data_IF_534624051502
#
_entry.id   IF_534624051502
#
_cell.length_a   1.000
_cell.length_b   1.000
_cell.length_c   1.000
_cell.angle_alpha   90.00
_cell.angle_beta   90.00
_cell.angle_gamma   90.00
#
_symmetry.space_group_name_H-M   'P 1'
#
loop_
_entity.id
_entity.type
_entity.pdbx_description
1 polymer ?
#
# COMPACT_ATOMS: atom_id res chain seq x y z
N UNK A 1 0.81 7.42 -0.31
CA UNK A 1 0.76 6.59 -1.54
C UNK A 1 -1.16 6.48 -1.19
N UNK A 2 -1.55 6.61 -2.32
CA UNK A 2 -3.57 6.56 -2.35
C UNK A 2 -4.55 6.24 -3.44
N UNK A 3 -4.83 5.26 -3.11
CA UNK A 3 -5.76 4.84 -4.33
C UNK A 3 -6.61 6.08 -5.23
N UNK A 4 -6.10 6.24 -6.18
CA UNK A 4 -7.70 7.44 -7.07
C UNK A 4 -8.04 6.79 -8.66
N UNK A 5 -9.32 6.79 -8.32
CA UNK A 5 -9.52 6.37 -9.61
C UNK A 5 -10.95 7.22 -10.29
N UNK A 6 -10.85 6.70 -12.71
CA UNK A 6 -11.17 7.36 -12.96
C UNK A 6 -13.09 7.69 -12.68
N UNK A 7 -13.41 8.74 -12.86
CA UNK A 7 -14.90 8.55 -12.21
C UNK A 7 -15.86 7.66 -12.85
N UNK A 8 -15.91 6.98 -14.28
CA UNK A 8 -16.35 6.44 -15.32
C UNK A 8 -15.82 4.96 -14.91
N UNK A 9 -14.50 4.78 -14.00
CA UNK A 9 -14.15 3.26 -13.39
C UNK A 9 -13.63 2.41 -14.39
N UNK A 10 -12.98 3.18 -15.56
CA UNK A 10 -12.38 2.80 -16.81
C UNK A 10 -11.00 1.88 -16.19
N UNK A 11 -10.48 2.71 -15.16
CA UNK A 11 -9.44 2.41 -14.33
C UNK A 11 -9.41 1.57 -13.78
N UNK A 12 -10.29 1.00 -13.18
CA UNK A 12 -10.85 -0.30 -12.05
C UNK A 12 -10.80 -1.52 -11.98
N UNK A 13 -10.40 -2.29 -11.47
CA UNK A 13 -10.43 -3.84 -11.60
C UNK A 13 -11.39 -4.17 -12.44
N UNK A 14 -11.52 -5.28 -13.09
CA UNK A 14 -12.51 -5.32 -14.29
C UNK A 14 -14.31 -5.98 -13.26
N UNK A 15 -13.29 -6.74 -12.37
CA UNK A 15 -14.83 -7.21 -11.26
C UNK A 15 -15.48 -5.99 -10.28
N UNK A 16 -14.71 -4.99 -9.96
CA UNK A 16 -15.45 -3.81 -9.94
C UNK A 16 -15.80 -2.49 -10.42
N UNK A 17 -15.69 -2.38 -11.56
CA UNK A 17 -16.17 -1.72 -12.58
C UNK A 17 -17.93 -1.51 -11.90
N UNK A 18 -18.71 -2.38 -11.83
CA UNK A 18 -19.83 -2.18 -11.16
C UNK A 18 -20.06 -1.54 -10.03
N UNK A 19 -19.19 -0.72 -9.46
CA UNK A 19 -19.27 0.07 -8.34
C UNK A 19 -19.15 1.77 -8.47
N UNK A 20 -18.87 1.85 -9.93
CA UNK A 20 -18.76 2.87 -10.65
C UNK A 20 -20.05 3.37 -11.74
N UNK A 21 -20.77 2.73 -11.78
CA UNK A 21 -22.07 3.23 -12.55
C UNK A 21 -22.51 4.31 -11.26
N UNK A 22 -23.53 5.26 -12.75
CA UNK A 22 -24.23 6.62 -12.08
C UNK A 22 -23.97 6.59 -10.90
N UNK A 23 -24.62 5.49 -9.81
CA UNK A 23 -26.04 5.96 -9.17
C UNK A 23 -25.10 5.30 -7.95
N UNK A 24 -23.64 5.17 -7.86
CA UNK A 24 -22.41 3.90 -7.36
C UNK A 24 -21.91 4.95 -6.23
N UNK A 25 -21.38 4.91 -5.02
CA UNK A 25 -20.51 5.19 -4.42
C UNK A 25 -19.23 5.42 -4.60
N UNK A 26 -18.73 5.00 -5.73
CA UNK A 26 -17.46 5.40 -6.48
C UNK A 26 -16.21 5.09 -5.37
N UNK A 27 -15.93 4.30 -4.43
CA UNK A 27 -15.11 4.56 -4.18
C UNK A 27 -13.24 4.93 -4.21
N UNK A 28 -13.13 5.15 -3.76
CA UNK A 28 -11.63 6.63 -4.04
C UNK A 28 -11.68 6.43 -5.18
N UNK A 29 -13.00 7.39 -6.23
CA UNK A 29 -12.57 8.08 -7.24
C UNK A 29 -11.95 9.82 -6.77
N UNK A 30 -11.44 10.22 -8.32
CA UNK A 30 -10.97 11.56 -8.07
C UNK A 30 -12.34 12.02 -7.73
N UNK A 31 -11.16 13.56 -6.54
CA UNK A 31 -11.98 14.50 -6.63
C UNK A 31 -13.14 13.87 -5.38
N UNK A 32 -13.46 12.47 -4.72
CA UNK A 32 -14.19 12.17 -3.95
C UNK A 32 -13.58 12.23 -2.51
N UNK A 33 -14.47 12.95 -1.30
CA UNK A 33 -13.84 12.71 -0.03
C UNK A 33 -12.77 11.43 0.45
N UNK A 34 -13.76 10.02 0.05
CA UNK A 34 -12.83 9.20 -0.02
C UNK A 34 -11.46 8.81 -0.98
N UNK A 35 -11.16 9.71 -1.92
CA UNK A 35 -9.77 9.21 -2.27
C UNK A 35 -8.86 10.27 -1.49
N UNK A 36 -9.21 10.85 -0.64
CA UNK A 36 -8.66 11.89 0.51
C UNK A 36 -7.96 10.99 1.55
N UNK A 37 -6.54 11.64 2.02
CA UNK A 37 -5.91 10.79 3.08
C UNK A 37 -6.96 11.81 4.40
N UNK A 38 -7.64 11.18 4.61
CA UNK A 38 -8.45 12.39 5.86
C UNK A 38 -8.84 11.73 7.13
N UNK A 39 -7.61 10.45 7.43
CA UNK A 39 -7.35 10.09 8.32
C UNK A 39 -6.38 10.98 9.44
N UNK A 40 -6.98 10.84 10.75
CA UNK A 40 -6.61 12.19 11.61
C UNK A 40 -4.85 11.57 11.72
N UNK A 41 -3.79 12.79 12.12
CA UNK A 41 -3.03 12.07 12.22
C UNK A 41 -1.62 11.66 11.28
N UNK A 42 -2.79 11.24 9.91
CA UNK A 42 -1.68 10.95 8.45
C UNK A 42 -1.70 12.28 7.57
N UNK A 43 -1.10 13.03 7.86
CA UNK A 43 -1.01 14.20 6.84
C UNK A 43 0.26 13.84 6.24
N UNK A 44 0.39 14.60 4.72
CA UNK A 44 1.40 14.58 3.95
C UNK A 44 1.56 16.18 4.16
N UNK A 45 3.32 15.86 4.70
CA UNK A 45 4.15 16.73 5.08
C UNK A 45 4.76 17.24 3.32
N UNK A 46 5.09 19.25 3.37
CA UNK A 46 6.19 18.87 2.35
C UNK A 46 7.60 18.63 2.21
N UNK A 47 7.57 17.82 0.86
CA UNK A 47 8.64 17.52 0.57
C UNK A 47 8.50 15.79 0.43
N UNK A 48 6.53 15.55 0.91
CA UNK A 48 6.59 13.89 1.22
C UNK A 48 5.98 13.66 -0.62
N UNK A 49 6.20 12.87 -0.93
CA UNK A 49 6.17 11.71 -2.60
C UNK A 49 4.85 11.36 -2.40
N UNK A 50 3.73 11.82 -2.73
CA UNK A 50 2.49 11.85 -3.23
C UNK A 50 2.51 10.46 -4.24
N UNK A 51 2.58 9.63 -4.01
CA UNK A 51 1.72 8.49 -5.07
C UNK A 51 0.67 7.87 -5.06
N UNK A 52 0.28 8.30 -6.53
CA UNK A 52 -1.27 8.03 -6.89
C UNK A 52 -1.00 6.55 -7.99
N UNK A 53 -2.10 5.57 -7.55
CA UNK A 53 -2.22 4.32 -7.84
C UNK A 53 -3.43 3.35 -8.18
N UNK A 54 -3.51 2.85 -9.39
CA UNK A 54 -4.78 2.38 -10.03
C UNK A 54 -4.85 0.96 -9.61
N UNK A 55 -4.07 -0.09 -9.14
CA UNK A 55 -4.12 -1.39 -8.73
C UNK A 55 -3.52 -1.81 -7.52
N UNK A 56 -3.26 -2.89 -6.99
CA UNK A 56 -2.95 -2.70 -5.54
C UNK A 56 -1.25 -2.83 -4.84
N UNK A 57 -0.73 -3.22 -5.87
CA UNK A 57 0.67 -3.11 -6.09
C UNK A 57 0.63 -1.47 -6.06
N UNK A 58 1.65 -0.68 -5.42
CA UNK A 58 2.73 0.19 -5.49
C UNK A 58 3.39 0.73 -6.53
N UNK A 59 3.78 -0.70 -7.21
CA UNK A 59 4.44 0.02 -8.22
C UNK A 59 4.03 -0.78 -10.19
N UNK A 60 2.66 -1.20 -9.81
CA UNK A 60 2.40 -1.64 -10.90
C UNK A 60 2.19 -0.67 -12.00
N UNK A 61 2.27 -0.34 -12.75
CA UNK A 61 2.09 0.98 -13.77
C UNK A 61 2.48 2.76 -13.13
N UNK A 62 3.21 2.51 -12.00
CA UNK A 62 3.35 3.73 -11.45
C UNK A 62 5.38 4.51 -11.72
N UNK A 63 5.72 4.99 -11.55
CA UNK A 63 7.16 5.47 -11.58
C UNK A 63 7.84 5.56 -10.01
N UNK A 64 6.94 4.39 -9.30
CA UNK A 64 7.61 4.34 -7.81
C UNK A 64 8.60 4.08 -7.94
N UNK A 65 9.22 2.85 -8.68
CA UNK A 65 10.59 2.02 -8.39
C UNK A 65 11.63 2.45 -9.20
N UNK A 66 11.42 3.73 -10.30
CA UNK A 66 12.67 4.69 -11.00
C UNK A 66 12.93 5.84 -10.38
N UNK A 67 11.55 6.52 -9.10
CA UNK A 67 11.96 7.21 -8.08
C UNK A 67 12.61 7.40 -7.16
N UNK A 68 12.64 6.01 -6.79
CA UNK A 68 13.28 5.14 -5.71
C UNK A 68 14.81 5.18 -5.37
N UNK A 69 15.00 4.26 -6.74
CA UNK A 69 16.05 4.27 -7.45
C UNK A 69 17.54 5.31 -7.72
N UNK A 70 16.33 6.60 -8.64
CA UNK A 70 16.90 7.56 -8.52
C UNK A 70 17.49 8.57 -7.53
N UNK A 71 16.93 7.79 -6.03
CA UNK A 71 17.06 8.67 -4.89
C UNK A 71 18.25 7.62 -4.13
N UNK A 72 18.76 6.36 -4.51
CA UNK A 72 19.31 5.18 -4.26
C UNK A 72 18.68 4.50 -2.69
N UNK A 73 17.45 4.98 -2.71
CA UNK A 73 16.64 4.05 -1.68
C UNK A 73 16.62 2.80 -1.81
N UNK A 74 17.35 1.66 -1.05
CA UNK A 74 16.84 0.27 -1.00
C UNK A 74 16.59 -0.64 -0.30
N UNK A 75 15.76 0.00 0.80
CA UNK A 75 15.28 -0.21 1.53
C UNK A 75 14.14 0.68 2.14
N UNK A 76 13.08 -0.97 2.27
CA UNK A 76 11.42 -0.28 2.48
C UNK A 76 10.74 -0.91 3.48
N UNK A 77 10.15 -0.16 4.47
CA UNK A 77 9.18 0.24 5.68
C UNK A 77 7.65 0.45 4.99
N UNK A 78 6.73 -0.61 4.93
CA UNK A 78 5.56 -1.31 4.57
C UNK A 78 4.27 -0.97 5.11
N UNK A 79 3.16 -0.12 5.41
CA UNK A 79 2.31 -0.10 6.49
C UNK A 79 1.15 0.32 5.71
N UNK A 80 -0.38 0.39 6.35
CA UNK A 80 -1.57 0.77 5.97
C UNK A 80 -2.65 -0.56 5.67
N UNK A 81 -3.03 -0.31 4.56
CA UNK A 81 -4.30 -0.88 4.19
C UNK A 81 -4.67 -1.50 3.02
N UNK A 82 -5.11 -2.39 2.28
CA UNK A 82 -5.29 -3.67 2.93
C UNK A 82 -4.17 -4.51 2.82
N UNK A 83 -3.86 -5.23 3.91
CA UNK A 83 -2.57 -6.16 4.01
C UNK A 83 -3.27 -7.39 3.12
N UNK A 84 -3.86 -8.41 2.61
CA UNK A 84 -3.89 -9.23 1.49
C UNK A 84 -4.16 -8.97 0.40
N UNK A 85 -4.03 -7.22 -0.21
CA UNK A 85 -3.71 -6.89 -1.25
C UNK A 85 -2.70 -5.79 -1.36
N UNK A 86 -3.01 -4.15 -0.92
CA UNK A 86 -1.98 -3.20 -1.28
C UNK A 86 -1.04 -3.84 -0.78
N UNK A 87 -0.70 -3.89 0.16
CA UNK A 87 0.08 -4.42 1.64
C UNK A 87 1.04 -5.96 0.72
N UNK A 88 0.55 -6.79 0.33
CA UNK A 88 0.87 -7.68 0.00
C UNK A 88 1.50 -8.02 -1.46
N UNK A 89 0.72 -7.23 -2.25
CA UNK A 89 1.09 -6.98 -3.58
C UNK A 89 2.22 -5.81 -3.29
N UNK A 90 2.43 -5.30 -2.60
CA UNK A 90 3.34 -4.18 -3.16
C UNK A 90 4.65 -4.64 -2.67
N UNK A 91 5.08 -5.17 -1.18
CA UNK A 91 5.51 -6.35 -0.45
C UNK A 91 6.18 -7.29 -1.48
N UNK A 92 5.52 -8.16 -2.42
CA UNK A 92 5.91 -8.84 -3.48
C UNK A 92 6.29 -8.22 -4.34
N UNK A 93 5.76 -7.45 -5.29
CA UNK A 93 6.68 -6.36 -5.99
C UNK A 93 7.69 -5.80 -5.64
N UNK A 94 7.95 -5.78 -4.30
CA UNK A 94 9.74 -4.63 -4.15
C UNK A 94 10.78 -6.12 -3.66
N UNK A 95 10.28 -7.23 -2.87
CA UNK A 95 11.08 -8.37 -3.31
C UNK A 95 11.71 -8.52 -4.55
N UNK A 96 10.31 -8.77 -5.80
CA UNK A 96 11.16 -8.99 -7.16
C UNK A 96 11.63 -7.88 -7.48
N UNK A 97 11.58 -7.18 -7.12
CA UNK A 97 12.42 -5.74 -7.56
C UNK A 97 13.84 -5.35 -7.02
N UNK A 98 14.63 -6.44 -6.29
CA UNK A 98 15.62 -6.61 -5.33
C UNK A 98 15.91 -5.36 -5.02
N UNK A 99 14.69 -5.02 -4.00
CA UNK A 99 15.38 -4.23 -2.64
C UNK A 99 15.84 -5.16 -2.13
N UNK A 100 16.68 -4.62 -0.96
CA UNK A 100 17.62 -5.32 -0.36
C UNK A 100 17.19 -5.70 1.37
N UNK A 101 16.00 -4.40 1.65
CA UNK A 101 15.20 -4.89 3.08
C UNK A 101 13.97 -5.11 2.34
N UNK A 102 13.19 -5.63 3.17
CA UNK A 102 11.65 -5.41 2.70
C UNK A 102 10.62 -5.63 4.36
N UNK A 103 10.28 -4.26 4.80
CA UNK A 103 9.85 -4.76 6.30
C UNK A 103 8.34 -4.38 6.42
N UNK A 104 7.35 -4.87 6.75
CA UNK A 104 5.81 -4.71 7.09
C UNK A 104 5.64 -4.67 8.60
N UNK A 105 4.88 -3.28 9.19
CA UNK A 105 4.86 -3.58 10.36
C UNK A 105 3.84 -3.61 10.70
N UNK A 106 3.78 -4.59 11.39
CA UNK A 106 2.02 -5.60 11.52
C UNK A 106 1.50 -5.07 11.79
N UNK A 107 1.51 -4.07 13.40
CA UNK A 107 0.37 -3.41 13.77
C UNK A 107 0.09 -2.56 13.34
N UNK A 108 0.69 -1.71 12.36
CA UNK A 108 0.55 -0.87 11.24
C UNK A 108 -0.45 -1.03 9.80
N UNK A 109 -0.63 -2.23 9.70
CA UNK A 109 -1.38 -2.95 9.04
C UNK A 109 -2.55 -3.29 9.35
N UNK A 110 -3.54 -3.23 8.59
CA UNK A 110 -4.70 -4.08 9.02
C UNK A 110 -6.09 -4.94 7.87
N UNK A 111 -6.09 -5.57 8.07
CA UNK A 111 -7.56 -6.34 6.87
C UNK A 111 -8.66 -6.39 7.59
N UNK A 112 -9.77 -6.92 6.61
CA UNK A 112 -10.99 -7.18 6.85
C UNK A 112 -11.27 -7.50 8.42
N UNK A 113 -10.51 -8.69 8.24
CA UNK A 113 -10.35 -10.01 9.26
C UNK A 113 -9.09 -9.82 9.99
N UNK A 114 -9.03 -10.56 11.46
CA UNK A 114 -7.61 -10.66 12.04
C UNK A 114 -7.18 -11.73 11.40
N UNK A 115 -8.01 -12.79 10.64
CA UNK A 115 -7.32 -14.33 10.60
C UNK A 115 -7.07 -13.98 9.12
N UNK A 116 -7.34 -13.18 7.96
CA UNK A 116 -6.74 -12.87 6.64
C UNK A 116 -5.60 -11.97 7.16
N UNK A 117 -5.43 -11.41 8.06
CA UNK A 117 -4.36 -10.33 8.07
C UNK A 117 -3.16 -11.11 8.34
N UNK A 118 -3.33 -12.39 9.55
CA UNK A 118 -2.25 -12.91 9.93
C UNK A 118 -1.73 -13.64 9.08
N UNK A 119 -2.51 -14.42 8.04
CA UNK A 119 -2.42 -15.50 7.13
C UNK A 119 -1.64 -14.87 6.71
N UNK A 120 -1.72 -14.01 5.83
CA UNK A 120 -0.56 -12.80 4.72
C UNK A 120 0.60 -12.25 5.25
N UNK A 121 0.17 -11.70 6.55
CA UNK A 121 1.50 -11.92 7.14
C UNK A 121 2.85 -12.98 7.40
N UNK A 122 2.09 -14.41 7.71
CA UNK A 122 2.59 -15.68 7.43
C UNK A 122 3.56 -16.10 6.31
N UNK A 123 2.48 -15.54 5.25
CA UNK A 123 3.05 -15.54 4.08
C UNK A 123 4.36 -14.79 3.44
N UNK A 124 4.20 -13.36 4.00
CA UNK A 124 5.42 -12.44 4.13
C UNK A 124 6.53 -13.11 4.43
N UNK A 125 6.42 -13.33 5.83
CA UNK A 125 7.23 -13.70 6.21
C UNK A 125 8.09 -15.11 5.89
N UNK A 126 7.34 -16.11 5.54
CA UNK A 126 8.01 -17.20 4.62
C UNK A 126 8.48 -16.56 3.54
N UNK A 127 8.85 -16.01 3.05
CA UNK A 127 9.52 -15.22 1.74
C UNK A 127 10.75 -14.29 2.37
N UNK A 128 10.50 -13.94 3.41
CA UNK A 128 11.92 -13.75 3.80
C UNK A 128 12.19 -12.11 4.37
N UNK A 129 10.51 -11.66 4.34
CA UNK A 129 10.32 -10.24 4.60
C UNK A 129 9.94 -10.14 5.93
N UNK A 130 10.63 -8.85 6.69
CA UNK A 130 10.68 -8.89 8.33
C UNK A 130 9.27 -8.19 8.57
N UNK A 131 8.84 -8.89 9.90
CA UNK A 131 7.68 -8.48 9.96
C UNK A 131 7.11 -8.11 11.67
N UNK A 132 7.82 -7.15 11.89
CA UNK A 132 7.81 -6.16 13.77
C UNK A 132 7.09 -5.76 13.64
N UNK A 133 6.18 -5.66 14.86
CA UNK A 133 5.36 -4.77 15.45
C UNK A 133 6.07 -3.50 15.63
N UNK A 134 5.36 -2.27 15.76
CA UNK A 134 6.21 -1.16 15.91
C UNK A 134 7.16 -0.64 16.97
N UNK A 135 6.46 -1.04 18.02
CA UNK A 135 7.48 -1.29 19.42
C UNK A 135 8.60 -2.00 19.13
N UNK A 136 8.88 -3.31 18.64
CA UNK A 136 9.73 -3.84 17.85
C UNK A 136 11.04 -3.23 17.06
N UNK A 137 10.35 -2.48 16.36
CA UNK A 137 10.90 -1.47 15.10
C UNK A 137 11.98 -0.63 15.67
N UNK A 138 10.93 0.23 16.98
CA UNK A 138 11.25 1.21 17.02
C UNK A 138 12.52 1.01 18.43
N UNK A 139 12.94 -0.45 18.62
CA UNK A 139 13.46 -0.88 19.81
C UNK A 139 15.23 -0.62 19.56
N UNK A 140 16.20 -0.14 20.53
CA UNK A 140 17.10 0.38 20.20
C UNK A 140 17.71 -1.14 19.81
N UNK A 141 18.42 -0.94 18.20
CA UNK A 141 19.62 -1.85 17.99
C UNK A 141 20.83 -2.06 18.50
N UNK A 142 20.94 -3.31 19.47
CA UNK A 142 22.01 -3.37 20.90
C UNK A 142 23.43 -3.41 19.13
#
# INVERSE_FOLDING_TARGET
>A
VVREHDPLGRDVELFRRHLYLADKPKPTCKGSVGAQLLVDGLVIKDGDYKLVKTRFSAFFNTHLHSYLQGLGITNLVVTGVQTPNCIRQTVYDAVALDYHTVTVIVDAAAAATPEIHLANIADMRNIGVATPTLKEWCAPHE
#
